data_IF_468460988208
#
_entry.id   IF_468460988208
#
_cell.length_a   1.000
_cell.length_b   1.000
_cell.length_c   1.000
_cell.angle_alpha   90.00
_cell.angle_beta   90.00
_cell.angle_gamma   90.00
#
_symmetry.space_group_name_H-M   'P 1'
#
loop_
_entity.id
_entity.type
_entity.pdbx_description
1 polymer ?
#
# COMPACT_ATOMS: atom_id res chain seq x y z
N UNK A 1 -21.69 24.31 41.32
CA UNK A 1 -21.14 25.39 40.64
C UNK A 1 -21.92 26.42 40.30
N UNK A 2 -21.87 27.76 40.97
CA UNK A 2 -22.82 28.48 41.28
C UNK A 2 -22.50 29.52 39.52
N UNK A 3 -24.36 29.86 38.96
CA UNK A 3 -23.90 31.19 37.85
C UNK A 3 -22.81 32.02 38.53
N UNK A 4 -22.77 32.63 39.47
CA UNK A 4 -21.56 33.38 39.82
C UNK A 4 -19.82 33.07 39.85
N UNK A 5 -19.63 31.66 40.15
CA UNK A 5 -18.75 30.96 39.67
C UNK A 5 -18.55 30.81 38.38
N UNK A 6 -18.89 30.95 37.39
CA UNK A 6 -19.52 30.67 36.11
C UNK A 6 -18.76 32.22 35.38
N UNK A 7 -19.42 33.45 35.99
CA UNK A 7 -19.32 34.04 35.89
C UNK A 7 -17.43 34.92 36.08
N UNK A 8 -17.21 34.51 37.18
CA UNK A 8 -16.23 34.35 37.90
C UNK A 8 -15.16 33.96 36.71
N UNK A 9 -15.20 32.89 36.50
CA UNK A 9 -14.10 31.92 35.62
C UNK A 9 -14.28 32.27 34.44
N UNK A 10 -14.90 32.71 33.92
CA UNK A 10 -15.36 33.55 32.43
C UNK A 10 -14.61 34.85 32.43
N UNK A 11 -14.62 35.74 33.17
CA UNK A 11 -13.98 36.97 34.00
C UNK A 11 -12.03 36.76 33.85
N UNK A 12 -11.75 35.91 34.64
CA UNK A 12 -10.67 35.71 34.83
C UNK A 12 -9.67 34.94 33.29
N UNK A 13 -10.81 34.09 32.42
CA UNK A 13 -10.32 33.89 31.22
C UNK A 13 -10.00 35.12 30.40
N UNK A 14 -10.85 35.98 30.37
CA UNK A 14 -11.13 37.10 30.00
C UNK A 14 -9.78 37.83 30.18
N UNK A 15 -9.45 38.11 31.05
CA UNK A 15 -8.12 38.57 31.81
C UNK A 15 -7.00 37.79 31.34
N UNK A 16 -6.68 36.67 31.28
CA UNK A 16 -5.63 35.81 31.16
C UNK A 16 -5.62 35.87 29.45
N UNK A 17 -6.53 35.90 28.36
CA UNK A 17 -7.24 36.05 26.92
C UNK A 17 -5.96 37.67 26.47
N UNK A 18 -6.72 38.38 27.19
CA UNK A 18 -6.45 40.08 26.92
C UNK A 18 -4.82 39.89 26.68
N UNK A 19 -4.14 39.26 28.05
CA UNK A 19 -2.83 39.36 27.97
C UNK A 19 -1.84 38.69 27.39
N UNK A 20 -2.54 37.93 26.84
CA UNK A 20 -2.03 36.70 25.27
C UNK A 20 -2.27 37.69 24.45
N UNK A 21 -3.08 38.50 23.94
CA UNK A 21 -3.54 38.73 22.97
C UNK A 21 -2.56 39.58 21.51
N UNK A 22 -1.57 39.84 21.75
CA UNK A 22 -0.55 40.00 20.78
C UNK A 22 -0.12 38.77 20.20
N UNK A 23 0.15 38.15 20.88
CA UNK A 23 1.12 36.58 20.73
C UNK A 23 0.00 35.79 20.17
N UNK A 24 -1.36 35.65 20.30
CA UNK A 24 -2.31 35.00 19.88
C UNK A 24 -2.68 35.47 18.44
N UNK A 25 -2.50 36.91 17.63
CA UNK A 25 -2.19 37.42 16.70
C UNK A 25 -1.61 37.12 15.46
N UNK A 26 -0.14 37.01 16.26
CA UNK A 26 1.31 36.34 15.58
C UNK A 26 0.98 34.99 14.56
N UNK A 27 1.64 35.07 13.62
CA UNK A 27 1.69 34.06 12.45
C UNK A 27 2.32 32.66 13.31
N UNK A 28 1.67 31.33 13.08
CA UNK A 28 2.14 30.58 14.01
C UNK A 28 3.45 30.57 13.46
N UNK A 29 4.73 29.99 14.08
CA UNK A 29 6.27 29.69 13.40
C UNK A 29 6.36 28.80 12.82
N UNK A 30 6.50 29.02 12.15
CA UNK A 30 7.23 27.61 10.74
C UNK A 30 7.61 26.25 11.35
N UNK A 31 8.23 26.14 12.48
CA UNK A 31 9.18 24.95 12.99
C UNK A 31 8.18 24.23 14.02
N UNK A 32 6.95 24.70 14.31
CA UNK A 32 5.40 24.15 14.15
C UNK A 32 4.95 23.28 14.11
N UNK A 33 4.70 24.73 12.47
CA UNK A 33 3.67 24.21 11.20
C UNK A 33 4.39 22.43 10.67
N UNK A 34 6.18 23.01 10.65
CA UNK A 34 6.54 21.50 10.09
C UNK A 34 6.64 20.36 11.08
N UNK A 35 6.50 20.49 12.48
CA UNK A 35 5.86 19.47 13.09
C UNK A 35 4.92 18.53 13.47
N UNK A 36 3.68 19.46 12.79
CA UNK A 36 2.51 18.76 12.70
C UNK A 36 2.50 18.02 11.03
N UNK A 37 3.00 19.00 10.08
CA UNK A 37 3.12 18.50 8.82
C UNK A 37 3.63 17.07 9.19
N UNK A 38 2.37 16.08 8.51
CA UNK A 38 2.39 14.52 8.42
C UNK A 38 3.40 14.56 7.36
N UNK A 39 4.60 13.46 7.58
CA UNK A 39 5.56 13.40 6.43
C UNK A 39 4.13 12.86 5.69
N UNK A 40 4.20 13.61 4.32
CA UNK A 40 3.07 13.47 2.90
C UNK A 40 3.67 11.39 2.57
N UNK A 41 2.87 10.82 2.95
CA UNK A 41 2.54 9.53 2.73
C UNK A 41 3.42 9.53 1.38
N UNK A 42 4.32 8.71 1.39
CA UNK A 42 5.67 8.46 -0.18
C UNK A 42 4.88 7.83 -0.86
N UNK A 43 4.21 8.33 -1.74
CA UNK A 43 3.04 7.19 -2.43
C UNK A 43 4.80 7.29 -3.70
N UNK A 44 5.86 6.08 -3.47
CA UNK A 44 6.24 5.57 -4.14
C UNK A 44 5.28 4.51 -5.45
N UNK A 45 5.25 5.35 -7.06
CA UNK A 45 5.36 5.37 -7.78
C UNK A 45 5.54 4.12 -8.09
N UNK A 46 5.37 2.54 -8.00
CA UNK A 46 6.19 1.31 -8.19
C UNK A 46 5.86 1.22 -9.57
N UNK A 47 5.40 1.67 -10.58
CA UNK A 47 5.70 1.46 -11.89
C UNK A 47 3.92 1.21 -11.88
N UNK A 48 3.95 0.58 -13.29
CA UNK A 48 2.22 -0.31 -14.01
C UNK A 48 2.70 -1.78 -13.56
N UNK A 49 2.25 -1.88 -12.18
CA UNK A 49 1.96 -3.62 -12.41
C UNK A 49 1.47 -4.42 -13.17
N UNK A 50 2.44 -5.29 -13.49
CA UNK A 50 1.89 -6.34 -14.69
C UNK A 50 1.43 -7.28 -14.08
N UNK A 51 0.34 -8.16 -14.04
CA UNK A 51 0.39 -9.24 -13.35
C UNK A 51 0.28 -10.30 -14.96
N UNK A 52 1.21 -11.59 -14.72
CA UNK A 52 1.26 -12.41 -15.66
C UNK A 52 0.58 -13.67 -16.16
N UNK A 53 0.26 -14.38 -14.56
CA UNK A 53 -0.29 -15.58 -14.54
C UNK A 53 -1.17 -15.48 -12.96
N UNK A 54 -2.33 -16.19 -12.60
CA UNK A 54 -2.83 -16.19 -11.64
C UNK A 54 -3.02 -17.86 -11.81
N UNK A 55 -3.23 -18.52 -10.14
CA UNK A 55 -2.79 -20.09 -10.13
C UNK A 55 -3.43 -20.30 -8.77
N UNK A 56 -3.92 -21.53 -8.40
CA UNK A 56 -4.11 -21.90 -7.39
C UNK A 56 -3.20 -22.74 -6.78
N UNK A 57 -3.05 -22.48 -5.87
CA UNK A 57 -1.40 -23.33 -4.81
C UNK A 57 -1.83 -24.83 -4.58
N UNK A 58 -1.03 -25.14 -4.15
CA UNK A 58 -0.99 -26.77 -3.43
C UNK A 58 -1.64 -26.48 -2.13
N UNK A 59 -1.65 -25.58 -1.50
CA UNK A 59 -2.19 -25.12 -0.39
C UNK A 59 -3.65 -24.62 -0.58
N UNK A 60 -4.12 -24.84 -1.50
CA UNK A 60 -5.35 -24.09 -2.06
C UNK A 60 -5.37 -22.67 -2.00
N UNK A 61 -4.28 -22.05 -1.62
CA UNK A 61 -4.36 -20.31 -2.11
C UNK A 61 -4.64 -20.08 -3.19
N UNK A 62 -4.84 -18.93 -4.02
CA UNK A 62 -4.75 -18.30 -4.73
C UNK A 62 -3.38 -17.48 -5.09
N UNK A 63 -2.54 -17.77 -6.12
CA UNK A 63 -1.45 -17.26 -6.23
C UNK A 63 -1.10 -16.54 -7.29
N UNK A 64 -0.65 -15.52 -7.70
CA UNK A 64 -0.40 -14.71 -8.86
C UNK A 64 1.12 -13.89 -8.96
N UNK A 65 1.22 -14.07 -10.11
CA UNK A 65 3.18 -13.73 -10.37
C UNK A 65 3.03 -12.09 -11.12
N UNK A 66 3.64 -11.32 -10.64
CA UNK A 66 3.34 -10.09 -11.25
C UNK A 66 4.94 -9.41 -11.70
N UNK A 67 4.92 -8.60 -12.67
CA UNK A 67 6.34 -7.35 -13.03
C UNK A 67 6.03 -6.63 -12.93
N UNK A 68 6.93 -5.46 -12.28
CA UNK A 68 6.92 -4.19 -12.05
C UNK A 68 8.39 -3.27 -13.03
N UNK A 69 8.54 -1.99 -12.71
CA UNK A 69 9.86 -1.74 -13.78
C UNK A 69 10.93 -2.19 -13.10
N UNK A 70 11.09 -2.23 -12.15
CA UNK A 70 12.66 -2.64 -11.18
C UNK A 70 12.17 -4.25 -10.44
N UNK A 71 11.25 -4.63 -10.45
CA UNK A 71 11.11 -5.70 -9.21
C UNK A 71 9.86 -7.27 -10.49
N UNK A 72 10.37 -8.05 -9.89
CA UNK A 72 9.32 -9.03 -10.50
C UNK A 72 8.84 -10.14 -9.01
N UNK A 73 7.91 -10.90 -8.57
CA UNK A 73 7.43 -11.99 -8.06
C UNK A 73 6.23 -12.45 -7.92
N UNK A 74 6.21 -13.44 -6.82
CA UNK A 74 5.24 -14.27 -6.73
C UNK A 74 4.38 -13.88 -4.98
N UNK A 75 3.01 -13.29 -5.27
CA UNK A 75 2.25 -13.25 -3.92
C UNK A 75 0.81 -13.89 -4.24
N UNK A 76 1.05 -14.87 -3.20
CA UNK A 76 -0.01 -15.80 -2.68
C UNK A 76 -1.53 -14.73 -1.71
N UNK A 77 -2.68 -14.99 -2.33
CA UNK A 77 -3.85 -14.29 -1.43
C UNK A 77 -4.01 -15.68 0.14
N UNK A 78 -3.75 -14.29 1.35
CA UNK A 78 -3.61 -14.85 2.87
C UNK A 78 -5.33 -14.58 3.09
N UNK A 79 -5.68 -15.27 4.20
CA UNK A 79 -7.00 -15.67 4.69
C UNK A 79 -7.62 -13.99 4.90
N UNK A 80 -6.91 -13.07 5.65
CA UNK A 80 -7.03 -12.12 5.55
C UNK A 80 -7.66 -11.08 4.39
N UNK A 81 -7.38 -11.91 3.30
CA UNK A 81 -7.58 -10.97 2.11
C UNK A 81 -6.52 -9.72 1.44
N UNK A 82 -5.32 -10.21 2.13
CA UNK A 82 -4.40 -9.48 1.70
C UNK A 82 -3.24 -10.35 0.49
N UNK A 83 -2.54 -9.38 -0.20
CA UNK A 83 -1.59 -10.20 -0.92
C UNK A 83 -0.28 -10.58 0.11
N UNK A 84 0.27 -11.48 -0.02
CA UNK A 84 1.22 -11.42 1.06
C UNK A 84 2.61 -12.23 -0.29
N UNK A 85 3.47 -11.49 -0.57
CA UNK A 85 4.64 -11.61 -0.96
C UNK A 85 5.82 -12.93 -0.76
N UNK A 86 5.49 -13.91 -1.86
CA UNK A 86 6.17 -15.23 -1.42
C UNK A 86 7.87 -15.38 -2.20
N UNK A 87 8.02 -14.91 -3.06
CA UNK A 87 9.24 -14.36 -3.85
C UNK A 87 8.99 -13.36 -4.36
N UNK A 88 10.34 -12.19 -4.09
CA UNK A 88 10.54 -11.41 -4.61
C UNK A 88 11.98 -10.66 -5.59
N UNK A 89 12.16 -10.36 -6.56
CA UNK A 89 13.25 -10.54 -7.65
C UNK A 89 13.37 -9.16 -7.76
N UNK A 90 14.70 -8.16 -7.82
CA UNK A 90 14.85 -7.25 -8.58
C UNK A 90 14.99 -7.61 -9.94
N UNK A 91 14.94 -6.93 -10.90
CA UNK A 91 15.25 -6.74 -12.45
C UNK A 91 15.48 -5.82 -12.84
N UNK A 92 16.71 -5.71 -13.33
CA UNK A 92 17.73 -4.99 -13.94
C UNK A 92 16.81 -4.89 -15.38
N UNK A 93 16.69 -2.96 -15.55
CA UNK A 93 16.49 -2.95 -16.77
C UNK A 93 17.29 -3.26 -18.40
N UNK A 94 17.56 -4.19 -18.48
CA UNK A 94 18.34 -4.81 -19.85
C UNK A 94 18.00 -4.44 -21.00
N UNK A 95 18.29 -3.41 -21.52
CA UNK A 95 18.68 -2.94 -22.73
C UNK A 95 16.79 -2.78 -23.88
N UNK A 96 17.11 -1.28 -23.97
CA UNK A 96 16.20 -0.94 -25.29
C UNK A 96 15.87 -1.73 -26.24
N UNK A 97 15.51 -2.88 -26.54
CA UNK A 97 15.09 -3.27 -27.89
C UNK A 97 13.73 -4.86 -27.66
N UNK A 98 13.13 -4.33 -28.70
CA UNK A 98 11.61 -5.27 -28.93
C UNK A 98 11.18 -5.83 -27.56
N UNK A 99 10.06 -5.39 -27.25
CA UNK A 99 9.15 -5.89 -25.88
C UNK A 99 9.17 -7.07 -26.22
N UNK A 100 9.69 -8.38 -25.47
CA UNK A 100 9.47 -9.50 -25.75
C UNK A 100 8.02 -9.98 -24.90
N UNK A 101 6.92 -11.04 -25.90
CA UNK A 101 5.74 -10.89 -25.43
C UNK A 101 4.92 -11.67 -24.55
N UNK A 102 6.53 -11.99 -23.34
CA UNK A 102 5.94 -12.95 -22.17
C UNK A 102 6.97 -12.60 -21.44
N UNK A 103 6.47 -11.85 -20.09
CA UNK A 103 7.59 -11.57 -18.57
C UNK A 103 8.32 -12.78 -18.45
N UNK A 104 9.76 -12.12 -18.66
CA UNK A 104 10.94 -13.28 -18.40
C UNK A 104 10.81 -12.55 -16.79
N UNK A 105 9.97 -13.62 -15.49
CA UNK A 105 9.79 -13.59 -14.47
C UNK A 105 11.07 -14.17 -13.88
N UNK A 106 12.31 -13.74 -13.49
CA UNK A 106 13.78 -13.89 -12.57
C UNK A 106 13.22 -15.32 -12.51
N UNK A 107 14.65 -16.09 -12.83
CA UNK A 107 14.65 -17.63 -11.86
C UNK A 107 14.04 -18.47 -10.91
N UNK A 108 14.32 -17.62 -10.02
CA UNK A 108 13.99 -17.50 -8.64
C UNK A 108 12.66 -17.01 -7.91
N UNK A 109 11.91 -16.60 -9.12
CA UNK A 109 10.11 -16.47 -9.16
C UNK A 109 9.56 -17.41 -10.41
N UNK A 110 10.32 -17.78 -11.35
CA UNK A 110 9.79 -18.81 -11.47
C UNK A 110 9.83 -20.15 -11.33
N UNK A 111 10.86 -20.41 -10.26
CA UNK A 111 11.15 -21.76 -9.26
C UNK A 111 10.23 -21.68 -8.28
N UNK A 112 9.98 -20.20 -7.91
CA UNK A 112 8.81 -20.36 -6.72
C UNK A 112 7.47 -20.81 -7.00
N UNK A 113 7.01 -20.37 -8.46
CA UNK A 113 5.71 -20.52 -9.36
C UNK A 113 5.66 -22.12 -9.40
N UNK A 114 6.50 -22.84 -10.00
CA UNK A 114 6.41 -24.30 -10.74
C UNK A 114 6.53 -25.07 -8.98
N UNK A 115 7.39 -24.69 -8.05
CA UNK A 115 7.15 -25.24 -7.06
C UNK A 115 5.70 -25.36 -5.90
N UNK A 116 4.76 -24.53 -5.94
CA UNK A 116 3.61 -23.57 -5.20
C UNK A 116 2.47 -23.87 -6.21
N UNK A 117 2.47 -24.43 -7.79
CA UNK A 117 1.60 -24.21 -8.49
C UNK A 117 0.66 -25.64 -8.01
N UNK A 118 -0.24 -25.75 -8.21
CA UNK A 118 -1.08 -27.21 -8.08
C UNK A 118 -1.35 -27.88 -9.61
N UNK A 119 -1.43 -26.98 -10.71
CA UNK A 119 -2.10 -27.75 -11.61
C UNK A 119 -1.58 -26.36 -13.18
N UNK A 120 -2.51 -26.16 -14.08
CA UNK A 120 -2.58 -25.16 -14.59
C UNK A 120 -2.44 -23.55 -14.12
N UNK A 121 -1.67 -22.29 -15.12
CA UNK A 121 -2.71 -21.15 -14.56
C UNK A 121 -4.08 -21.33 -15.05
N UNK A 122 -4.82 -20.18 -14.24
CA UNK A 122 -6.06 -20.08 -14.48
C UNK A 122 -5.91 -19.59 -15.98
N UNK A 123 -7.20 -19.52 -16.64
CA UNK A 123 -7.33 -18.87 -17.71
C UNK A 123 -8.31 -17.46 -17.70
N UNK A 124 -8.83 -16.65 -18.43
CA UNK A 124 -9.45 -15.51 -18.65
C UNK A 124 -10.79 -16.01 -17.63
N UNK A 125 -11.54 -16.65 -17.73
CA UNK A 125 -12.76 -16.83 -17.52
C UNK A 125 -12.80 -17.41 -15.96
N UNK A 126 -11.68 -18.59 -15.38
CA UNK A 126 -11.88 -19.23 -14.28
C UNK A 126 -10.79 -17.77 -13.39
N UNK A 127 -10.37 -17.50 -13.93
CA UNK A 127 -9.85 -15.41 -13.21
C UNK A 127 -10.75 -14.42 -12.50
N UNK A 128 -11.94 -14.32 -14.39
CA UNK A 128 -12.99 -13.50 -13.45
C UNK A 128 -13.88 -14.21 -12.46
N UNK A 129 -13.79 -15.23 -12.69
CA UNK A 129 -14.84 -16.12 -11.66
C UNK A 129 -14.10 -15.88 -9.87
N UNK A 130 -13.08 -16.25 -10.13
CA UNK A 130 -12.33 -16.12 -9.03
C UNK A 130 -12.43 -14.57 -8.49
N UNK A 131 -12.12 -13.52 -8.94
CA UNK A 131 -12.07 -12.12 -8.92
C UNK A 131 -13.55 -11.57 -8.30
N UNK A 132 -14.91 -12.50 -8.95
CA UNK A 132 -15.74 -11.95 -8.29
C UNK A 132 -15.94 -12.31 -6.96
N UNK A 133 -15.71 -13.77 -7.27
CA UNK A 133 -15.96 -14.14 -5.61
C UNK A 133 -14.66 -13.72 -4.43
N UNK A 134 -14.17 -13.31 -4.77
CA UNK A 134 -12.99 -12.34 -3.65
C UNK A 134 -11.89 -13.10 -3.58
N UNK A 135 -11.47 -13.92 -4.73
CA UNK A 135 -10.36 -15.05 -4.32
C UNK A 135 -10.60 -15.67 -2.93
N UNK A 136 -11.50 -15.78 -2.12
CA UNK A 136 -11.94 -17.02 -1.47
C UNK A 136 -11.55 -18.52 -1.95
N UNK A 137 -10.82 -19.44 -0.71
CA UNK A 137 -9.96 -20.12 -1.10
C UNK A 137 -10.66 -21.51 -1.68
#
# INVERSE_FOLDING_TARGET
>A
MSRDDEQMLRAERRRMAAAFDDVLHEPVPERLKALLAEPAAQVVDLGAVAVQISFKAKDGRYCRSFSTNASAGLACREADGAWALQQVASVSASGRGMRQAASSLPPSVLAAVDAAMAGEALNAEQERMARDAGWAP
#
